data_IF_004607403511
#
_entry.id   IF_004607403511
#
_cell.length_a   1.000
_cell.length_b   1.000
_cell.length_c   1.000
_cell.angle_alpha   90.00
_cell.angle_beta   90.00
_cell.angle_gamma   90.00
#
_symmetry.space_group_name_H-M   'P 1'
#
loop_
_entity.id
_entity.type
_entity.pdbx_description
1 polymer ?
#
# COMPACT_ATOMS: atom_id res chain seq x y z
N UNK A 1 3.19 22.74 14.51
CA UNK A 1 3.53 21.87 13.70
C UNK A 1 3.61 22.69 12.01
N UNK A 2 4.51 22.60 11.61
CA UNK A 2 4.73 23.81 10.58
C UNK A 2 4.59 22.70 9.20
N UNK A 3 3.19 23.28 8.48
CA UNK A 3 3.09 22.12 6.94
C UNK A 3 3.83 21.91 6.24
N UNK A 4 4.28 20.89 6.03
CA UNK A 4 5.72 20.24 4.68
C UNK A 4 4.96 20.53 3.84
N UNK A 5 5.55 21.81 3.28
CA UNK A 5 5.49 21.91 1.41
C UNK A 5 6.49 20.77 0.15
N UNK A 6 6.03 20.03 0.08
CA UNK A 6 6.46 19.63 -1.55
C UNK A 6 6.22 20.37 -2.68
N UNK A 7 7.01 20.83 -3.23
CA UNK A 7 6.51 21.66 -4.83
C UNK A 7 6.54 20.31 -5.91
N UNK A 8 5.92 20.72 -6.75
CA UNK A 8 4.96 20.18 -7.77
C UNK A 8 6.00 18.70 -8.06
N UNK A 9 6.98 18.86 -8.56
CA UNK A 9 8.03 18.51 -9.32
C UNK A 9 8.82 16.64 -8.14
N UNK A 10 8.49 17.62 -6.76
CA UNK A 10 9.22 16.32 -6.15
C UNK A 10 8.00 15.40 -5.63
N UNK A 11 6.70 16.09 -6.05
CA UNK A 11 5.56 15.12 -5.37
C UNK A 11 5.66 14.21 -6.71
N UNK A 12 5.49 14.87 -8.00
CA UNK A 12 5.50 14.01 -9.20
C UNK A 12 6.18 12.49 -8.96
N UNK A 13 7.27 12.97 -8.71
CA UNK A 13 9.09 12.21 -8.77
C UNK A 13 8.57 10.97 -7.81
N UNK A 14 8.10 11.17 -6.76
CA UNK A 14 7.44 10.39 -5.30
C UNK A 14 6.32 9.57 -6.07
N UNK A 15 5.48 10.16 -6.50
CA UNK A 15 4.46 9.79 -7.24
C UNK A 15 4.82 8.67 -7.83
N UNK A 16 5.44 8.94 -9.26
CA UNK A 16 6.25 8.06 -10.00
C UNK A 16 6.74 7.13 -9.35
N UNK A 17 7.80 7.24 -8.38
CA UNK A 17 8.37 6.39 -7.37
C UNK A 17 7.71 5.55 -6.77
N UNK A 18 6.60 5.85 -5.76
CA UNK A 18 5.43 5.04 -5.90
C UNK A 18 4.51 3.90 -6.17
N UNK A 19 4.60 4.35 -7.61
CA UNK A 19 3.70 3.32 -8.59
C UNK A 19 3.81 2.94 -9.74
N UNK A 20 5.57 2.76 -9.76
CA UNK A 20 6.35 2.22 -10.18
C UNK A 20 6.00 0.41 -9.94
N UNK A 21 5.98 -0.55 -10.92
CA UNK A 21 5.79 -1.95 -11.06
C UNK A 21 6.54 -2.33 -11.00
N UNK A 22 7.53 -2.47 -10.84
CA UNK A 22 9.17 -3.14 -10.41
C UNK A 22 8.59 -4.06 -9.03
N UNK A 23 9.08 -5.11 -9.47
CA UNK A 23 8.66 -6.17 -8.30
C UNK A 23 9.02 -5.97 -7.08
N UNK A 24 10.06 -5.28 -6.52
CA UNK A 24 10.65 -5.09 -5.31
C UNK A 24 9.71 -3.85 -4.81
N UNK A 25 9.03 -3.01 -5.20
CA UNK A 25 8.42 -1.95 -4.95
C UNK A 25 7.03 -2.32 -4.55
N UNK A 26 5.98 -3.27 -5.50
CA UNK A 26 4.88 -3.89 -5.37
C UNK A 26 5.25 -4.51 -3.90
N UNK A 27 5.86 -5.16 -4.02
CA UNK A 27 6.21 -6.00 -2.71
C UNK A 27 6.18 -5.59 -1.32
N UNK A 28 7.32 -4.04 -1.47
CA UNK A 28 7.08 -3.12 -0.12
C UNK A 28 6.16 -2.75 0.46
N UNK A 29 5.13 -2.30 -1.07
CA UNK A 29 3.92 -1.97 -0.66
C UNK A 29 2.58 -2.82 -0.31
N UNK A 30 3.25 -3.76 -0.67
CA UNK A 30 1.78 -5.04 -0.24
C UNK A 30 2.39 -5.54 1.50
N UNK A 31 3.68 -5.47 1.51
CA UNK A 31 4.10 -5.72 3.07
C UNK A 31 3.54 -4.50 3.74
N UNK A 32 3.33 -3.53 3.66
CA UNK A 32 2.93 -2.65 4.20
C UNK A 32 1.50 -1.76 4.12
N UNK A 33 1.08 -2.19 3.27
CA UNK A 33 -0.58 -2.65 3.08
C UNK A 33 -1.32 -4.15 4.06
N UNK A 34 -0.28 -4.75 4.27
CA UNK A 34 -0.70 -6.03 5.01
C UNK A 34 -0.08 -5.73 6.88
N UNK A 35 0.62 -5.31 6.95
CA UNK A 35 0.95 -4.58 8.47
C UNK A 35 -0.22 -3.72 8.80
N UNK A 36 -0.39 -2.16 8.15
CA UNK A 36 -1.85 -1.48 8.47
C UNK A 36 -3.03 -2.52 8.66
N UNK A 37 -3.71 -2.99 7.71
CA UNK A 37 -4.82 -4.13 7.66
C UNK A 37 -4.87 -4.76 9.14
N UNK A 38 -3.35 -5.84 9.24
CA UNK A 38 -3.49 -6.14 10.61
C UNK A 38 -3.39 -5.68 12.47
N UNK A 39 -3.27 -4.26 11.94
CA UNK A 39 -3.17 -3.05 12.90
C UNK A 39 -4.27 -2.70 13.41
N UNK A 40 -6.15 -3.24 11.91
CA UNK A 40 -6.79 -2.71 11.95
C UNK A 40 -7.28 -2.14 11.18
N UNK A 41 -7.03 -1.27 10.48
CA UNK A 41 -7.37 -0.19 9.49
C UNK A 41 -8.11 -0.72 8.73
N UNK A 42 -9.07 -0.36 8.03
CA UNK A 42 -9.73 -0.91 6.84
C UNK A 42 -9.52 -0.66 5.85
N UNK A 43 -9.88 -1.54 4.71
CA UNK A 43 -9.33 -1.55 3.08
C UNK A 43 -9.41 -0.10 2.77
N UNK A 44 -10.40 0.82 2.89
CA UNK A 44 -10.62 2.43 1.99
C UNK A 44 -9.05 3.35 2.79
N UNK A 45 -9.17 3.20 4.46
CA UNK A 45 -7.99 3.95 4.65
C UNK A 45 -6.60 3.52 3.91
N UNK A 46 -6.45 2.33 3.87
CA UNK A 46 -4.98 1.25 3.83
C UNK A 46 -5.06 2.05 2.13
N UNK A 47 -5.84 1.61 1.48
CA UNK A 47 -5.58 2.47 0.10
C UNK A 47 -5.56 3.55 -0.15
N UNK A 48 -6.01 4.79 1.14
CA UNK A 48 -6.28 6.44 0.34
C UNK A 48 -4.20 6.51 1.49
N UNK A 49 -3.99 6.19 2.50
CA UNK A 49 -2.71 6.10 2.84
C UNK A 49 -1.70 5.43 1.81
N UNK A 50 -2.06 4.23 1.31
CA UNK A 50 -0.53 4.16 -0.03
C UNK A 50 -0.77 4.61 -1.04
N UNK A 51 -1.92 5.17 -1.62
CA UNK A 51 -2.05 6.17 -3.00
C UNK A 51 -2.46 4.72 -3.79
N UNK A 52 -3.15 3.60 -3.72
CA UNK A 52 -3.70 2.47 -4.10
C UNK A 52 -5.26 2.35 -4.51
N UNK A 53 -5.78 1.96 -5.10
CA UNK A 53 -7.55 1.71 -4.88
C UNK A 53 -7.39 0.52 -4.50
N UNK A 54 -8.67 0.52 -3.97
CA UNK A 54 -9.27 -0.51 -2.73
C UNK A 54 -9.03 -1.97 -3.19
N UNK A 55 -9.47 -1.90 -4.77
CA UNK A 55 -9.41 -3.41 -5.23
C UNK A 55 -8.17 -3.94 -4.98
N UNK A 56 -6.97 -3.46 -5.45
CA UNK A 56 -5.91 -3.77 -5.30
C UNK A 56 -5.17 -4.51 -3.65
N UNK A 57 -5.41 -3.25 -2.68
CA UNK A 57 -5.68 -3.52 -1.17
C UNK A 57 -6.31 -4.93 -1.10
N UNK A 58 -7.46 -5.15 -1.41
CA UNK A 58 -8.55 -6.00 -0.69
C UNK A 58 -7.89 -7.54 -1.77
N UNK A 59 -7.23 -7.33 -2.75
CA UNK A 59 -6.91 -8.38 -3.66
C UNK A 59 -5.60 -9.21 -3.10
N UNK A 60 -4.80 -8.15 -2.03
CA UNK A 60 -3.32 -8.72 -1.37
C UNK A 60 -3.95 -9.32 0.00
N UNK A 61 -5.11 -8.54 0.53
CA UNK A 61 -5.64 -9.45 1.53
C UNK A 61 -5.90 -10.60 1.54
N UNK A 62 -7.10 -10.82 0.25
CA UNK A 62 -7.73 -12.29 0.00
C UNK A 62 -6.28 -13.04 -0.13
N UNK A 63 -5.25 -12.97 -0.43
CA UNK A 63 -4.35 -13.88 -1.19
C UNK A 63 -3.10 -14.63 -0.65
N UNK A 64 -3.09 -13.56 0.78
CA UNK A 64 -2.72 -13.41 1.70
C UNK A 64 -3.04 -14.22 3.12
N UNK A 65 -4.45 -14.22 3.25
CA UNK A 65 -5.41 -14.36 3.65
C UNK A 65 -5.44 -16.18 3.77
N UNK A 66 -5.75 -16.52 2.31
CA UNK A 66 -5.83 -17.59 1.55
C UNK A 66 -4.43 -18.49 1.87
N UNK A 67 -3.07 -17.92 1.80
CA UNK A 67 -2.27 -18.62 1.46
C UNK A 67 -1.52 -19.10 3.74
N UNK A 68 -2.79 -18.30 4.69
CA UNK A 68 -2.16 -18.61 5.93
C UNK A 68 -3.54 -20.06 6.18
N UNK A 69 -4.31 -20.03 5.24
CA UNK A 69 -5.02 -21.36 5.27
C UNK A 69 -4.70 -22.57 4.88
N UNK A 70 -3.68 -22.56 3.96
CA UNK A 70 -3.24 -23.64 3.55
C UNK A 70 -1.60 -24.19 3.86
N UNK A 71 -1.56 -23.17 5.41
CA UNK A 71 -0.55 -23.31 6.01
C UNK A 71 -0.98 -23.90 7.63
N UNK A 72 -1.51 -24.21 7.93
CA UNK A 72 -2.43 -24.58 9.22
C UNK A 72 -3.34 -25.88 8.57
#
# INVERSE_FOLDING_TARGET
>A
MTPMYLPDQDRDMLMKTLQSKTPEVVQVRMANALLLLAEGLPVEDVAGLLYLDEPTVAGWQKIFARRKRSAA
#
